data_IF_866341924816
#
_entry.id   IF_866341924816
#
_cell.length_a   1.000
_cell.length_b   1.000
_cell.length_c   1.000
_cell.angle_alpha   90.00
_cell.angle_beta   90.00
_cell.angle_gamma   90.00
#
_symmetry.space_group_name_H-M   'P 1'
#
loop_
_entity.id
_entity.type
_entity.pdbx_description
1 polymer ?
#
# COMPACT_ATOMS: atom_id res chain seq x y z
N UNK A 1 37.73 28.40 -11.89
CA UNK A 1 36.51 27.63 -11.66
C UNK A 1 36.57 27.22 -10.60
N UNK A 2 35.69 28.05 -9.72
CA UNK A 2 35.56 27.44 -8.48
C UNK A 2 34.47 25.91 -8.17
N UNK A 3 35.51 25.14 -8.24
CA UNK A 3 34.61 23.62 -8.09
C UNK A 3 33.13 24.01 -6.70
N UNK A 4 31.92 23.67 -7.61
CA UNK A 4 30.83 23.84 -6.86
C UNK A 4 30.95 22.55 -5.56
N UNK A 5 30.11 23.05 -4.12
CA UNK A 5 29.76 21.99 -2.97
C UNK A 5 29.09 20.70 -4.03
N UNK A 6 30.02 19.86 -2.96
CA UNK A 6 28.88 18.45 -3.69
C UNK A 6 27.13 18.11 -3.67
N UNK A 7 27.15 18.52 -2.70
CA UNK A 7 25.05 18.99 -2.14
C UNK A 7 24.68 19.60 -3.59
N UNK A 8 25.60 20.78 -4.23
CA UNK A 8 24.75 20.59 -5.83
C UNK A 8 24.54 19.40 -6.71
N UNK A 9 25.13 18.73 -6.64
CA UNK A 9 25.24 17.36 -7.38
C UNK A 9 24.01 16.68 -7.12
N UNK A 10 23.61 16.51 -5.90
CA UNK A 10 22.54 15.92 -5.19
C UNK A 10 21.23 16.79 -5.40
N UNK A 11 20.15 15.97 -6.15
CA UNK A 11 18.63 16.21 -6.23
C UNK A 11 18.05 15.65 -5.66
N UNK A 12 16.48 15.94 -5.32
CA UNK A 12 15.55 15.10 -4.86
C UNK A 12 14.10 15.33 -6.20
N UNK A 13 13.55 14.49 -6.75
CA UNK A 13 11.92 15.03 -7.04
C UNK A 13 10.62 14.23 -6.50
N UNK A 14 9.70 14.80 -6.37
CA UNK A 14 8.74 13.98 -6.27
C UNK A 14 7.88 13.54 -7.42
N UNK A 15 7.24 12.44 -7.59
CA UNK A 15 6.61 12.07 -8.17
C UNK A 15 5.02 11.87 -7.90
N UNK A 16 4.18 12.85 -8.02
CA UNK A 16 2.92 12.92 -7.21
C UNK A 16 1.84 12.08 -8.15
N UNK A 17 1.27 10.58 -7.50
CA UNK A 17 0.42 9.75 -7.99
C UNK A 17 -1.28 10.19 -7.63
N UNK A 18 -1.61 9.95 -8.73
CA UNK A 18 -3.45 8.96 -7.90
C UNK A 18 -3.85 8.13 -8.51
N UNK A 19 -4.85 7.79 -8.27
CA UNK A 19 -5.93 6.24 -9.08
C UNK A 19 -6.84 7.17 -9.55
N UNK A 20 -7.00 7.01 -10.91
CA UNK A 20 -8.43 7.54 -11.22
C UNK A 20 -9.12 6.27 -12.06
N UNK A 21 -10.22 5.69 -11.52
CA UNK A 21 -10.68 4.58 -12.40
C UNK A 21 -9.82 3.44 -12.64
N UNK A 22 -9.06 2.96 -11.79
CA UNK A 22 -8.14 1.80 -11.86
C UNK A 22 -6.80 2.46 -12.56
N UNK A 23 -6.62 3.88 -12.94
CA UNK A 23 -5.29 3.90 -13.82
C UNK A 23 -4.12 5.12 -12.96
N UNK A 24 -3.01 4.34 -12.85
CA UNK A 24 -2.44 5.20 -12.34
C UNK A 24 -1.88 6.37 -13.29
N UNK A 25 -1.86 7.48 -12.51
CA UNK A 25 -1.66 9.15 -13.18
C UNK A 25 -0.50 9.94 -12.51
N UNK A 26 0.24 10.13 -13.01
CA UNK A 26 1.52 10.95 -12.78
C UNK A 26 1.44 12.39 -13.04
N UNK A 27 1.82 13.56 -11.59
CA UNK A 27 1.61 14.45 -12.20
C UNK A 27 2.77 15.06 -12.68
N UNK A 28 2.99 15.40 -14.11
CA UNK A 28 4.24 16.36 -14.44
C UNK A 28 4.23 17.89 -14.29
N UNK A 29 5.53 18.59 -14.27
CA UNK A 29 5.36 19.95 -14.80
C UNK A 29 6.25 20.37 -16.25
N UNK A 30 6.18 21.58 -16.64
CA UNK A 30 7.25 21.99 -17.34
C UNK A 30 8.46 22.60 -16.92
N UNK A 31 9.52 22.23 -17.17
CA UNK A 31 10.98 22.97 -16.88
C UNK A 31 10.85 24.46 -17.78
N UNK A 32 11.32 25.48 -16.67
CA UNK A 32 10.94 26.70 -16.84
C UNK A 32 11.92 26.92 -18.47
N UNK A 33 13.23 26.47 -18.66
CA UNK A 33 13.40 27.01 -20.05
C UNK A 33 13.47 25.78 -21.09
N UNK A 34 13.37 24.84 -20.87
CA UNK A 34 13.31 24.01 -22.32
C UNK A 34 11.89 23.82 -22.63
N UNK A 35 10.86 24.36 -21.46
CA UNK A 35 9.27 23.63 -21.11
C UNK A 35 8.96 22.34 -21.76
N UNK A 36 9.90 21.34 -21.19
CA UNK A 36 9.81 19.85 -21.35
C UNK A 36 9.11 19.38 -19.96
N UNK A 37 8.53 18.23 -20.03
CA UNK A 37 7.45 17.62 -18.71
C UNK A 37 8.90 16.93 -17.97
N UNK A 38 8.77 17.36 -16.49
CA UNK A 38 9.72 16.74 -16.01
C UNK A 38 9.14 16.46 -14.44
N UNK A 39 9.36 15.60 -13.96
CA UNK A 39 9.41 15.71 -12.37
C UNK A 39 9.42 17.19 -11.36
N UNK A 40 8.50 17.55 -10.66
CA UNK A 40 9.09 18.54 -9.62
C UNK A 40 10.66 18.07 -8.87
N UNK A 41 11.11 18.83 -8.93
CA UNK A 41 12.93 18.68 -8.46
C UNK A 41 14.09 19.96 -8.44
N UNK A 42 14.70 19.07 -7.12
CA UNK A 42 15.45 20.18 -6.91
C UNK A 42 16.44 20.34 -6.34
N UNK A 43 17.46 20.92 -5.94
CA UNK A 43 19.03 20.34 -4.64
C UNK A 43 18.54 20.07 -3.30
N UNK A 44 19.01 19.20 -2.92
CA UNK A 44 18.74 18.74 -1.89
C UNK A 44 19.39 19.63 -0.97
N UNK A 45 19.18 20.53 -0.35
CA UNK A 45 19.70 21.19 0.95
C UNK A 45 20.09 20.87 2.41
N UNK A 46 21.49 21.01 2.48
CA UNK A 46 22.05 20.50 3.87
C UNK A 46 21.21 20.12 4.91
N UNK A 47 20.13 20.87 5.50
CA UNK A 47 19.44 20.54 6.41
C UNK A 47 18.32 19.98 6.23
N UNK A 48 18.14 18.92 4.77
CA UNK A 48 16.60 18.35 4.30
C UNK A 48 17.18 17.07 4.30
N UNK A 49 16.32 16.30 4.13
CA UNK A 49 16.32 14.95 4.12
C UNK A 49 15.62 14.75 2.21
N UNK A 50 16.38 13.94 1.63
CA UNK A 50 15.71 13.65 -0.09
C UNK A 50 13.86 13.56 0.08
N UNK A 51 13.73 13.03 0.76
CA UNK A 51 12.57 13.23 0.97
C UNK A 51 11.64 14.44 1.29
N UNK A 52 12.36 15.03 2.65
CA UNK A 52 11.87 16.50 2.47
C UNK A 52 12.48 17.84 1.52
N UNK A 53 12.83 17.55 0.83
CA UNK A 53 13.25 18.44 0.10
C UNK A 53 12.49 18.18 -1.81
N UNK A 54 12.03 17.00 -1.97
CA UNK A 54 11.36 16.54 -3.04
C UNK A 54 9.74 17.15 -2.57
N UNK A 55 9.46 16.54 -0.87
CA UNK A 55 8.10 17.38 -0.99
C UNK A 55 8.14 19.05 -1.05
N UNK A 56 8.89 19.81 -0.61
CA UNK A 56 9.08 21.40 -0.85
C UNK A 56 9.46 21.30 -2.63
N UNK A 57 10.07 21.15 -3.23
CA UNK A 57 9.80 21.17 -5.25
C UNK A 57 8.58 21.03 -5.45
N UNK A 58 7.53 19.57 -5.35
CA UNK A 58 6.30 19.24 -5.14
C UNK A 58 5.29 21.28 -4.98
N UNK A 59 5.67 21.41 -3.92
CA UNK A 59 5.04 22.64 -3.38
C UNK A 59 5.18 23.75 -4.11
N UNK A 60 6.35 24.01 -4.68
CA UNK A 60 7.03 25.17 -5.00
C UNK A 60 6.58 25.31 -6.66
N UNK A 61 7.18 23.88 -7.33
CA UNK A 61 7.13 23.73 -8.68
C UNK A 61 5.54 23.33 -9.33
N UNK A 62 4.85 22.57 -8.87
CA UNK A 62 3.87 22.01 -9.17
C UNK A 62 2.32 22.48 -8.22
N UNK A 63 2.71 23.12 -7.26
CA UNK A 63 1.31 23.54 -5.77
C UNK A 63 0.50 22.47 -5.53
N UNK A 64 1.67 21.29 -4.98
CA UNK A 64 0.83 20.00 -4.46
C UNK A 64 1.42 19.68 -3.27
N UNK A 65 0.77 18.78 -2.83
CA UNK A 65 1.10 18.80 -1.65
C UNK A 65 0.57 17.14 -0.98
N UNK A 66 1.80 16.16 -0.30
CA UNK A 66 1.11 14.90 -0.40
C UNK A 66 1.62 13.93 0.95
N UNK A 67 1.43 12.84 1.00
CA UNK A 67 2.16 11.87 1.62
C UNK A 67 3.07 11.38 0.21
N UNK A 68 4.15 11.74 1.04
CA UNK A 68 5.69 10.93 0.34
C UNK A 68 5.60 9.52 1.01
N UNK A 69 6.11 9.00 0.58
CA UNK A 69 6.91 7.44 0.87
C UNK A 69 8.14 7.61 0.95
N UNK A 70 8.87 7.18 2.16
CA UNK A 70 10.72 7.64 2.40
C UNK A 70 11.17 6.91 1.23
N UNK A 71 10.80 5.58 0.59
CA UNK A 71 11.29 4.29 0.13
C UNK A 71 11.38 5.57 -1.75
N UNK A 72 12.59 5.42 -2.27
CA UNK A 72 13.12 6.41 -3.37
C UNK A 72 12.70 4.74 -4.43
N UNK A 73 11.92 5.67 -5.08
CA UNK A 73 11.51 4.73 -6.57
C UNK A 73 12.91 4.46 -7.52
N UNK A 74 13.99 5.13 -7.39
CA UNK A 74 15.06 5.19 -7.38
C UNK A 74 15.73 5.97 -8.01
N UNK A 75 16.82 6.16 -9.12
CA UNK A 75 17.81 7.77 -8.91
C UNK A 75 18.06 7.66 -10.79
N UNK A 76 18.28 8.49 -11.31
CA UNK A 76 18.66 9.13 -12.73
C UNK A 76 19.66 10.32 -12.49
N UNK A 77 20.51 10.44 -13.88
CA UNK A 77 21.52 11.22 -13.52
C UNK A 77 21.01 12.11 -14.63
N UNK A 78 21.45 13.88 -14.38
CA UNK A 78 21.12 14.60 -15.47
C UNK A 78 22.72 15.66 -15.26
N UNK A 79 22.96 15.98 -16.55
CA UNK A 79 24.52 16.95 -16.73
C UNK A 79 23.81 18.44 -16.38
N UNK A 80 24.30 19.03 -15.27
CA UNK A 80 24.04 20.46 -14.58
C UNK A 80 25.43 21.35 -13.98
N UNK A 81 25.57 22.30 -14.46
CA UNK A 81 26.57 22.70 -14.17
C UNK A 81 28.01 22.49 -14.48
N UNK A 82 28.45 21.43 -15.31
CA UNK A 82 29.68 20.87 -15.63
C UNK A 82 30.02 19.88 -14.94
N UNK A 83 29.40 18.89 -14.18
CA UNK A 83 28.86 18.02 -13.47
C UNK A 83 27.71 16.98 -13.59
N UNK A 84 27.81 15.81 -13.35
CA UNK A 84 26.92 14.96 -13.32
C UNK A 84 25.89 15.23 -11.94
N UNK A 85 24.63 15.27 -12.33
CA UNK A 85 23.75 14.94 -10.94
C UNK A 85 22.98 14.19 -10.66
N UNK A 86 23.16 13.40 -9.61
CA UNK A 86 21.99 12.22 -9.52
C UNK A 86 20.73 13.08 -8.66
N UNK A 87 19.58 12.45 -9.34
CA UNK A 87 18.12 12.52 -9.14
C UNK A 87 17.53 11.53 -8.38
N UNK A 88 17.58 11.76 -6.89
CA UNK A 88 16.57 10.45 -6.88
C UNK A 88 14.92 11.03 -6.41
N UNK A 89 14.06 9.74 -6.70
CA UNK A 89 12.76 9.98 -6.92
C UNK A 89 11.51 9.57 -5.83
N UNK A 90 11.00 9.79 -5.27
CA UNK A 90 9.97 9.67 -4.43
C UNK A 90 8.72 9.77 -4.78
N UNK A 91 7.71 8.77 -4.33
CA UNK A 91 6.71 8.69 -5.21
C UNK A 91 5.65 9.79 -3.91
N UNK A 92 4.97 10.29 -3.84
CA UNK A 92 3.95 11.54 -3.34
C UNK A 92 2.13 10.89 -3.58
N UNK A 93 1.86 10.09 -2.81
CA UNK A 93 0.28 9.92 -2.91
C UNK A 93 -0.22 10.79 -1.91
N UNK A 94 -1.81 10.68 -1.69
CA UNK A 94 -3.16 11.56 -1.18
C UNK A 94 -2.60 12.99 -1.29
N UNK A 95 -2.45 13.63 -3.18
CA UNK A 95 -2.22 14.58 -3.59
C UNK A 95 -3.20 15.22 -3.50
N UNK A 96 -3.20 16.57 -3.04
CA UNK A 96 -3.44 17.56 -2.73
C UNK A 96 -3.54 18.75 -3.63
N UNK A 97 -3.77 19.76 -4.43
CA UNK A 97 -3.56 20.20 -5.69
C UNK A 97 -4.26 21.43 -4.81
N UNK A 98 -3.05 22.71 -5.27
CA UNK A 98 -3.94 24.25 -4.71
C UNK A 98 -3.98 24.99 -6.12
N UNK A 99 -4.93 25.72 -6.03
CA UNK A 99 -5.01 26.14 -7.28
C UNK A 99 -4.02 27.91 -7.58
N UNK A 100 -3.36 28.23 -6.50
CA UNK A 100 -2.20 29.11 -6.69
C UNK A 100 -0.85 28.62 -6.13
N UNK A 101 -0.01 28.42 -6.43
CA UNK A 101 1.52 28.40 -6.07
C UNK A 101 2.42 28.97 -6.62
N UNK A 102 3.62 28.76 -6.06
CA UNK A 102 4.63 29.83 -6.33
C UNK A 102 5.61 29.79 -7.68
N UNK A 103 5.11 28.99 -8.50
CA UNK A 103 5.46 28.99 -9.97
C UNK A 103 4.54 28.77 -11.12
N UNK A 104 3.05 28.91 -10.83
CA UNK A 104 2.29 28.89 -11.35
C UNK A 104 2.46 29.96 -13.07
N UNK A 105 3.22 30.79 -12.65
CA UNK A 105 3.08 31.84 -14.28
C UNK A 105 4.35 31.45 -14.78
N UNK A 106 5.05 30.49 -14.15
CA UNK A 106 6.27 29.75 -14.79
C UNK A 106 6.48 28.70 -15.64
N UNK A 107 5.44 27.65 -14.89
CA UNK A 107 5.56 26.14 -15.05
C UNK A 107 3.71 26.04 -15.37
N UNK A 108 3.72 24.75 -16.45
CA UNK A 108 2.30 24.15 -16.17
C UNK A 108 2.21 22.87 -15.86
N UNK A 109 1.37 22.63 -14.61
CA UNK A 109 1.28 20.90 -14.39
C UNK A 109 0.20 20.59 -15.17
N UNK A 110 0.05 19.06 -15.32
CA UNK A 110 -0.92 18.23 -16.32
C UNK A 110 -0.45 16.59 -15.28
N UNK A 111 -1.77 16.22 -15.11
CA UNK A 111 -1.48 14.65 -14.99
C UNK A 111 -1.91 13.87 -16.01
N UNK A 112 -0.83 12.89 -16.29
CA UNK A 112 -0.63 11.69 -17.11
C UNK A 112 -1.31 10.14 -16.66
N UNK A 113 -1.74 9.86 -17.87
CA UNK A 113 -1.14 8.10 -17.63
C UNK A 113 0.06 7.86 -17.59
N UNK A 114 -0.02 6.79 -16.94
CA UNK A 114 1.40 6.32 -16.35
C UNK A 114 2.42 6.14 -17.35
N UNK A 115 1.79 5.26 -18.40
CA UNK A 115 2.51 5.04 -20.18
C UNK A 115 2.83 6.42 -20.63
N UNK A 116 1.68 7.36 -20.49
CA UNK A 116 1.63 8.63 -21.38
C UNK A 116 2.99 9.74 -20.78
N UNK A 117 3.01 9.66 -19.29
CA UNK A 117 4.25 9.70 -18.26
C UNK A 117 5.42 9.86 -19.03
N UNK A 118 5.31 8.14 -19.10
CA UNK A 118 7.16 7.21 -19.34
C UNK A 118 7.36 7.98 -20.61
N UNK A 119 6.52 8.20 -21.72
CA UNK A 119 6.98 8.73 -22.86
C UNK A 119 6.85 10.53 -23.10
N UNK A 120 6.81 10.48 -22.15
CA UNK A 120 7.21 12.20 -22.30
C UNK A 120 8.02 13.35 -21.65
N UNK A 121 8.26 12.41 -20.54
CA UNK A 121 9.10 12.90 -19.43
C UNK A 121 10.58 13.22 -20.23
N UNK A 122 11.26 14.24 -19.62
CA UNK A 122 12.72 14.21 -19.44
C UNK A 122 13.28 14.49 -18.15
N UNK A 123 14.67 14.26 -18.47
CA UNK A 123 15.25 13.23 -19.29
C UNK A 123 14.59 11.82 -19.59
N UNK A 124 15.19 11.50 -20.53
CA UNK A 124 13.92 9.92 -20.70
C UNK A 124 14.47 9.01 -19.51
N UNK A 125 15.82 8.73 -19.56
CA UNK A 125 16.23 8.10 -17.89
C UNK A 125 15.00 7.59 -17.02
N UNK A 126 14.42 8.99 -16.80
CA UNK A 126 13.11 9.39 -15.89
C UNK A 126 12.25 8.47 -16.07
N UNK A 127 12.27 7.60 -17.15
CA UNK A 127 10.71 7.02 -17.31
C UNK A 127 11.05 5.67 -16.81
N UNK A 128 12.85 4.95 -16.70
CA UNK A 128 12.47 3.71 -15.94
C UNK A 128 12.10 3.88 -14.57
N UNK A 129 12.42 4.82 -13.69
CA UNK A 129 11.67 5.54 -12.54
C UNK A 129 10.30 5.59 -12.52
N UNK A 130 9.89 5.67 -13.58
CA UNK A 130 8.38 5.89 -13.46
C UNK A 130 7.76 4.55 -13.66
N UNK A 131 8.63 3.40 -14.03
CA UNK A 131 8.33 1.84 -14.27
C UNK A 131 7.87 1.60 -12.54
N UNK A 132 8.83 1.95 -11.71
CA UNK A 132 8.76 1.35 -10.43
C UNK A 132 7.62 1.86 -9.80
N UNK A 133 6.73 2.92 -10.33
CA UNK A 133 5.58 3.17 -9.70
C UNK A 133 4.51 2.15 -9.75
N UNK A 134 4.64 0.80 -9.00
CA UNK A 134 3.53 0.04 -9.54
C UNK A 134 1.97 0.58 -8.47
N UNK A 135 1.20 -0.05 -8.44
CA UNK A 135 -0.14 0.34 -7.17
C UNK A 135 0.68 -0.57 -6.22
N UNK A 136 0.85 -0.15 -5.20
CA UNK A 136 1.01 -0.55 -4.08
C UNK A 136 -0.74 -1.32 -3.64
N UNK A 137 -0.48 -2.90 -4.45
CA UNK A 137 -1.30 -3.81 -4.36
C UNK A 137 -1.30 -4.21 -2.57
N UNK A 138 -1.99 -3.44 -2.20
CA UNK A 138 -2.34 -3.80 -0.64
C UNK A 138 -3.31 -5.08 -0.58
N UNK A 139 -2.33 -6.43 -0.29
CA UNK A 139 -3.21 -7.62 -0.51
C UNK A 139 -3.75 -7.86 0.89
N UNK A 140 -5.18 -8.05 0.80
CA UNK A 140 -6.10 -8.43 2.32
C UNK A 140 -6.85 -9.64 2.20
N UNK A 141 -6.06 -11.05 3.07
CA UNK A 141 -7.10 -12.16 2.77
C UNK A 141 -7.76 -11.92 4.19
N UNK A 142 -8.97 -12.52 4.36
CA UNK A 142 -9.98 -12.60 5.16
C UNK A 142 -10.12 -14.25 5.19
N UNK A 143 -9.93 -14.69 6.10
CA UNK A 143 -9.99 -16.17 6.58
C UNK A 143 -11.16 -16.01 7.54
N UNK A 144 -12.68 -16.85 7.50
CA UNK A 144 -13.20 -17.13 8.53
C UNK A 144 -12.86 -18.56 9.50
N UNK A 145 -12.33 -18.14 10.70
CA UNK A 145 -12.35 -19.45 11.65
C UNK A 145 -12.63 -20.80 10.83
N UNK A 146 -12.23 -22.30 11.06
CA UNK A 146 -12.61 -23.55 10.52
C UNK A 146 -13.80 -23.65 11.21
N UNK A 147 -14.18 -24.65 11.28
CA UNK A 147 -15.61 -25.27 12.13
C UNK A 147 -15.08 -25.75 13.44
N UNK A 148 -15.84 -25.03 14.67
CA UNK A 148 -15.60 -25.26 15.85
C UNK A 148 -16.53 -26.41 16.32
N UNK A 149 -15.89 -26.76 17.67
CA UNK A 149 -16.94 -28.01 18.48
C UNK A 149 -18.52 -27.26 19.37
N UNK A 150 -19.33 -27.71 19.60
CA UNK A 150 -20.01 -27.55 20.55
C UNK A 150 -20.12 -28.97 21.10
N UNK A 151 -19.49 -30.17 21.41
CA UNK A 151 -19.99 -30.91 22.65
C UNK A 151 -19.46 -31.08 23.76
N UNK A 152 -18.98 -29.65 24.32
CA UNK A 152 -19.23 -29.19 26.04
C UNK A 152 -19.80 -28.16 25.99
N UNK A 153 -21.49 -27.98 26.19
CA UNK A 153 -22.09 -27.18 26.52
C UNK A 153 -22.03 -26.10 28.00
N UNK A 154 -20.64 -26.44 28.87
CA UNK A 154 -20.58 -25.64 29.51
C UNK A 154 -19.18 -24.95 29.07
N UNK A 155 -18.60 -24.75 28.09
CA UNK A 155 -17.46 -24.32 27.52
C UNK A 155 -17.99 -22.81 27.09
N UNK A 156 -17.13 -21.90 27.82
CA UNK A 156 -17.40 -20.36 26.87
C UNK A 156 -16.91 -20.45 25.64
N UNK A 157 -17.70 -19.58 25.04
CA UNK A 157 -17.69 -19.89 23.44
C UNK A 157 -16.30 -19.26 22.74
N UNK A 158 -15.57 -18.26 23.76
CA UNK A 158 -13.89 -17.92 23.41
C UNK A 158 -13.08 -18.64 23.43
N UNK A 159 -13.44 -19.71 23.84
CA UNK A 159 -12.22 -21.07 24.49
C UNK A 159 -13.08 -22.29 23.82
N UNK A 160 -13.67 -22.70 22.65
CA UNK A 160 -14.51 -23.45 21.83
C UNK A 160 -12.97 -23.81 21.28
N UNK A 161 -12.72 -25.03 21.09
CA UNK A 161 -11.65 -25.63 20.31
C UNK A 161 -12.22 -26.08 18.68
N UNK A 162 -11.56 -26.01 17.52
CA UNK A 162 -11.78 -26.52 16.80
C UNK A 162 -12.60 -27.71 16.70
N UNK A 163 -12.93 -28.65 15.92
CA UNK A 163 -13.65 -29.73 15.64
C UNK A 163 -12.71 -30.21 14.97
N UNK A 164 -13.32 -31.92 14.48
CA UNK A 164 -12.65 -32.96 13.77
C UNK A 164 -12.63 -32.15 12.22
N UNK A 165 -13.46 -32.13 11.62
CA UNK A 165 -13.19 -30.95 10.28
C UNK A 165 -13.35 -29.81 10.31
N UNK A 166 -13.07 -29.10 11.14
CA UNK A 166 -12.12 -27.90 11.76
C UNK A 166 -10.31 -27.87 11.34
N UNK A 167 -9.87 -29.25 12.44
CA UNK A 167 -8.83 -29.55 12.03
C UNK A 167 -8.21 -29.74 10.52
N UNK A 168 -9.08 -30.71 9.99
CA UNK A 168 -8.83 -31.17 8.35
C UNK A 168 -8.89 -30.28 7.29
N UNK A 169 -10.03 -29.22 7.46
CA UNK A 169 -10.40 -28.06 6.38
C UNK A 169 -9.44 -26.70 6.26
N UNK A 170 -8.43 -26.63 7.74
CA UNK A 170 -7.35 -25.77 8.12
C UNK A 170 -6.12 -25.98 7.46
N UNK A 171 -5.92 -27.01 7.21
CA UNK A 171 -4.45 -27.46 6.59
C UNK A 171 -4.76 -27.03 4.83
N UNK A 172 -5.68 -28.34 4.81
CA UNK A 172 -6.15 -28.07 3.09
C UNK A 172 -6.01 -27.04 2.86
N UNK A 173 -7.03 -26.06 3.51
CA UNK A 173 -6.96 -24.37 2.71
C UNK A 173 -5.71 -23.70 2.97
N UNK A 174 -4.91 -23.95 3.86
CA UNK A 174 -2.95 -23.31 3.67
C UNK A 174 -2.54 -23.71 2.73
N UNK A 175 -2.85 -25.36 2.38
CA UNK A 175 -2.14 -25.62 0.65
C UNK A 175 -2.70 -24.90 -0.43
N UNK A 176 -3.90 -24.72 -0.54
CA UNK A 176 -4.79 -24.00 -1.46
C UNK A 176 -3.98 -22.32 -1.36
N UNK A 177 -4.08 -21.97 -0.36
CA UNK A 177 -3.25 -20.35 -0.73
C UNK A 177 -1.79 -20.60 -1.04
N UNK A 178 -0.86 -22.01 -0.25
CA UNK A 178 0.00 -21.52 -1.08
C UNK A 178 0.40 -22.09 -2.66
N UNK A 179 -0.67 -22.73 -2.95
CA UNK A 179 -0.47 -22.90 -4.41
C UNK A 179 -0.86 -22.02 -5.40
N UNK A 180 -1.88 -21.13 -5.17
CA UNK A 180 -2.38 -19.89 -4.85
C UNK A 180 -1.63 -18.83 -5.13
N UNK A 181 0.21 -18.60 -4.70
CA UNK A 181 1.06 -18.16 -4.63
C UNK A 181 0.60 -17.06 -3.21
N UNK A 182 0.07 -17.22 -2.31
CA UNK A 182 -0.74 -16.43 -1.37
C UNK A 182 0.86 -16.44 -0.28
N UNK A 183 1.17 -15.08 0.42
CA UNK A 183 2.34 -15.47 1.42
C UNK A 183 2.11 -14.23 2.04
N UNK A 184 1.55 -14.38 3.17
CA UNK A 184 1.46 -12.84 4.02
C UNK A 184 2.58 -12.40 5.01
N UNK A 185 3.47 -10.76 4.76
CA UNK A 185 3.96 -10.54 5.90
C UNK A 185 3.83 -10.84 7.54
N UNK A 186 2.24 -10.06 7.12
CA UNK A 186 1.67 -10.44 8.63
C UNK A 186 0.43 -11.03 8.97
N UNK A 187 0.32 -12.11 9.71
CA UNK A 187 -1.09 -12.52 9.94
C UNK A 187 -1.80 -11.92 11.73
N UNK A 188 -2.75 -11.09 11.16
CA UNK A 188 -3.39 -10.71 12.46
C UNK A 188 -4.62 -11.64 12.64
N UNK A 189 -4.85 -12.25 13.85
CA UNK A 189 -5.98 -13.03 14.26
C UNK A 189 -6.98 -12.87 15.21
N UNK A 190 -8.60 -12.86 15.17
CA UNK A 190 -8.96 -12.81 16.69
C UNK A 190 -8.90 -14.00 17.77
N UNK A 191 -8.09 -13.39 19.19
CA UNK A 191 -8.06 -14.09 20.11
C UNK A 191 -8.80 -15.30 20.43
N UNK A 192 -9.85 -15.33 19.73
CA UNK A 192 -10.38 -16.83 20.02
C UNK A 192 -10.06 -17.74 19.81
N UNK A 193 -9.97 -19.17 21.13
CA UNK A 193 -9.50 -20.65 20.52
C UNK A 193 -9.63 -21.25 19.30
N UNK A 194 -10.84 -21.07 18.80
CA UNK A 194 -10.62 -21.70 17.03
C UNK A 194 -10.45 -20.62 16.19
N UNK A 195 -10.11 -19.10 16.17
CA UNK A 195 -9.52 -18.60 15.11
C UNK A 195 -7.85 -18.56 15.32
N UNK A 196 -7.34 -18.20 16.65
CA UNK A 196 -5.88 -18.17 16.20
C UNK A 196 -5.62 -19.86 15.96
N UNK A 197 -6.18 -20.90 16.35
CA UNK A 197 -5.80 -22.15 16.20
C UNK A 197 -5.67 -22.44 14.63
N UNK A 198 -6.83 -21.92 14.03
CA UNK A 198 -7.19 -22.17 12.72
C UNK A 198 -5.63 -20.72 11.71
N UNK A 199 -5.36 -19.84 12.53
CA UNK A 199 -4.46 -18.90 11.50
C UNK A 199 -2.95 -19.54 11.54
N UNK A 200 -3.07 -20.67 12.72
CA UNK A 200 -1.27 -20.95 13.02
C UNK A 200 -1.49 -22.46 12.30
N UNK A 201 -2.21 -23.16 12.13
CA UNK A 201 -2.52 -24.08 11.10
C UNK A 201 -2.14 -24.20 10.05
N UNK A 202 -2.86 -22.51 9.12
CA UNK A 202 -2.61 -22.23 8.15
C UNK A 202 -1.10 -21.24 7.73
N UNK A 203 -0.51 -20.86 8.85
CA UNK A 203 0.62 -20.20 8.92
C UNK A 203 1.55 -20.99 8.98
N UNK A 204 1.25 -22.58 9.32
CA UNK A 204 1.89 -23.18 9.30
C UNK A 204 2.47 -23.77 7.61
N UNK A 205 1.68 -24.31 6.86
CA UNK A 205 1.70 -24.63 5.83
C UNK A 205 1.92 -23.65 4.91
N UNK A 206 1.77 -22.09 5.35
CA UNK A 206 2.33 -20.96 4.36
C UNK A 206 3.74 -20.84 4.63
N UNK A 207 4.36 -21.11 5.75
CA UNK A 207 5.86 -21.36 6.27
C UNK A 207 5.78 -19.82 6.53
N UNK A 208 5.21 -19.51 7.40
CA UNK A 208 4.56 -17.81 8.15
C UNK A 208 5.32 -17.87 9.45
N UNK A 209 6.02 -17.01 10.29
CA UNK A 209 6.83 -17.25 11.00
C UNK A 209 5.87 -17.24 12.14
N UNK A 210 5.86 -17.83 13.31
CA UNK A 210 4.89 -18.00 14.40
C UNK A 210 5.19 -15.99 15.31
N UNK A 211 6.15 -15.44 14.86
CA UNK A 211 6.51 -14.12 15.35
C UNK A 211 5.91 -13.31 14.33
N UNK A 212 4.94 -13.42 13.66
CA UNK A 212 4.29 -12.76 12.52
C UNK A 212 3.05 -12.88 12.48
N UNK A 213 2.68 -13.75 13.62
CA UNK A 213 1.17 -14.33 13.69
C UNK A 213 0.85 -12.99 14.84
N UNK A 214 -0.09 -11.98 14.90
CA UNK A 214 -0.37 -11.12 16.45
C UNK A 214 -2.19 -11.94 16.32
N UNK A 215 -2.64 -11.29 17.65
CA UNK A 215 -3.37 -11.23 18.29
C UNK A 215 -4.14 -9.90 18.06
N UNK A 216 -4.93 -9.89 17.59
CA UNK A 216 -6.20 -8.40 17.10
C UNK A 216 -7.04 -8.16 18.21
N UNK A 217 -6.58 -7.59 19.29
CA UNK A 217 -7.55 -6.95 20.24
C UNK A 217 -8.64 -6.22 19.83
N UNK A 218 -10.32 -7.17 19.96
CA UNK A 218 -11.01 -6.82 19.76
C UNK A 218 -11.84 -7.16 17.89
N UNK A 219 -11.07 -8.37 17.99
CA UNK A 219 -11.62 -8.61 16.27
C UNK A 219 -12.43 -9.85 16.75
N UNK A 220 -12.47 -10.41 18.25
CA UNK A 220 -14.03 -11.26 18.09
C UNK A 220 -14.98 -10.38 18.28
N UNK A 221 -15.80 -11.07 17.28
CA UNK A 221 -17.39 -10.71 17.19
C UNK A 221 -17.28 -8.85 16.49
N UNK A 222 -15.68 -8.23 16.16
CA UNK A 222 -15.92 -7.35 15.44
C UNK A 222 -16.80 -7.40 14.59
N UNK A 223 -17.50 -5.65 14.20
CA UNK A 223 -18.53 -5.16 12.94
C UNK A 223 -17.09 -4.53 11.99
N UNK A 224 -17.74 -4.59 11.10
CA UNK A 224 -17.33 -4.36 9.59
C UNK A 224 -16.42 -2.47 9.61
N UNK A 225 -17.23 -2.19 10.34
CA UNK A 225 -16.77 -0.67 10.97
C UNK A 225 -15.17 -0.49 11.86
N UNK A 226 -15.11 -2.00 12.87
CA UNK A 226 -14.09 -2.13 13.58
C UNK A 226 -13.21 -2.12 13.42
N UNK A 227 -13.12 -3.56 12.61
CA UNK A 227 -12.30 -4.49 11.62
C UNK A 227 -11.63 -3.28 10.17
N UNK A 228 -12.61 -2.59 9.60
CA UNK A 228 -11.65 -1.06 9.01
C UNK A 228 -10.66 -0.20 9.66
N UNK A 229 -11.45 0.03 10.89
CA UNK A 229 -10.54 0.71 11.77
C UNK A 229 -9.03 0.19 12.24
N UNK A 230 -9.16 -1.13 12.94
CA UNK A 230 -8.08 -2.26 12.50
C UNK A 230 -6.96 -2.28 11.28
N UNK A 231 -7.98 -2.33 10.27
CA UNK A 231 -6.94 -1.80 8.94
C UNK A 231 -6.25 -1.07 8.20
N UNK A 232 -6.91 0.20 8.89
CA UNK A 232 -6.25 1.57 9.03
C UNK A 232 -5.17 1.75 9.99
N UNK A 233 -4.88 1.01 11.18
CA UNK A 233 -3.88 0.72 11.87
C UNK A 233 -2.66 -0.06 11.53
N UNK A 234 -2.71 -0.98 10.36
CA UNK A 234 -1.66 -2.12 10.14
C UNK A 234 -0.52 -1.35 9.81
N UNK A 235 0.29 -2.33 9.48
CA UNK A 235 2.06 -1.72 9.23
C UNK A 235 2.21 -1.28 8.28
N UNK A 236 2.53 -0.04 7.57
CA UNK A 236 3.14 0.38 6.17
C UNK A 236 3.91 -0.51 5.31
N UNK A 237 4.70 -1.25 6.19
CA UNK A 237 5.92 -2.03 5.36
C UNK A 237 5.54 -3.41 5.00
N UNK A 238 4.05 -3.69 5.26
CA UNK A 238 3.28 -5.02 5.20
C UNK A 238 2.33 -4.73 4.28
N UNK A 239 3.01 -5.70 3.05
CA UNK A 239 1.34 -5.33 1.77
C UNK A 239 1.00 -6.26 1.48
N UNK A 240 1.07 -7.31 1.96
CA UNK A 240 -0.04 -8.64 2.01
C UNK A 240 -0.31 -9.06 3.26
N UNK A 241 -1.22 -8.70 4.26
CA UNK A 241 -1.87 -9.25 5.24
C UNK A 241 -2.99 -9.97 5.33
N UNK A 242 -2.96 -10.82 6.08
CA UNK A 242 -4.19 -12.08 6.50
C UNK A 242 -4.32 -11.89 8.12
N UNK A 243 -6.13 -11.53 7.30
CA UNK A 243 -7.12 -11.65 9.10
C UNK A 243 -7.52 -13.00 8.98
N UNK A 244 -7.74 -13.41 10.15
CA UNK A 244 -8.61 -14.42 10.53
C UNK A 244 -9.25 -14.27 11.87
N UNK A 245 -10.69 -14.42 11.25
CA UNK A 245 -11.75 -14.21 12.35
C UNK A 245 -12.80 -14.56 12.21
N UNK A 246 -14.36 -13.69 12.10
CA UNK A 246 -15.58 -14.18 12.40
C UNK A 246 -16.14 -13.34 11.52
N UNK A 247 -17.53 -14.17 11.21
CA UNK A 247 -18.91 -13.85 10.65
C UNK A 247 -19.85 -13.42 11.90
N UNK A 248 -20.40 -12.55 11.32
CA UNK A 248 -21.05 -11.74 9.79
C UNK A 248 -19.91 -10.62 9.59
N UNK A 249 -18.88 -9.76 10.31
CA UNK A 249 -18.06 -9.40 10.28
C UNK A 249 -17.26 -9.19 9.22
N UNK A 250 -16.63 -10.40 8.83
CA UNK A 250 -15.57 -10.66 7.47
C UNK A 250 -16.78 -10.43 6.43
N UNK A 251 -17.67 -10.87 6.01
CA UNK A 251 -18.86 -10.87 5.14
C UNK A 251 -18.91 -9.29 4.82
N UNK A 252 -19.62 -8.61 6.01
CA UNK A 252 -19.78 -7.18 5.43
C UNK A 252 -18.23 -6.39 5.42
N UNK A 253 -17.38 -6.55 5.65
CA UNK A 253 -16.29 -5.78 5.50
C UNK A 253 -15.97 -6.12 3.85
N UNK A 254 -15.95 -7.21 3.81
CA UNK A 254 -15.93 -8.03 2.15
C UNK A 254 -16.65 -7.02 1.56
N UNK A 255 -17.93 -7.20 1.56
CA UNK A 255 -18.70 -6.14 0.97
C UNK A 255 -18.98 -4.65 0.70
N UNK A 256 -17.95 -4.32 2.13
CA UNK A 256 -18.09 -3.02 2.35
C UNK A 256 -16.64 -2.94 1.35
N UNK A 257 -15.87 -3.18 1.02
CA UNK A 257 -14.82 -3.15 0.02
C UNK A 257 -14.48 -3.27 -1.24
N UNK A 258 -15.17 -4.58 -1.63
CA UNK A 258 -15.65 -5.01 -2.61
C UNK A 258 -16.87 -4.24 -3.76
N UNK A 259 -16.62 -3.76 -4.86
CA UNK A 259 -17.79 -3.21 -5.60
C UNK A 259 -18.56 -4.41 -6.07
N UNK A 260 -18.52 -5.19 -5.74
CA UNK A 260 -19.58 -6.05 -6.03
C UNK A 260 -19.69 -7.42 -4.61
N UNK A 261 -20.96 -7.47 -4.50
CA UNK A 261 -20.95 -8.09 -3.09
C UNK A 261 -20.99 -10.12 -2.76
N UNK A 262 -20.75 -10.43 -2.23
CA UNK A 262 -20.78 -11.67 -2.16
C UNK A 262 -21.58 -12.12 -0.58
N UNK A 263 -22.35 -13.36 -0.55
CA UNK A 263 -23.11 -13.76 0.11
C UNK A 263 -22.33 -13.92 1.09
N UNK A 264 -21.91 -14.96 1.74
CA UNK A 264 -21.48 -15.17 2.94
C UNK A 264 -19.56 -15.92 2.84
N UNK A 265 -18.68 -15.60 3.81
CA UNK A 265 -17.85 -16.38 3.97
C UNK A 265 -17.77 -17.77 4.64
N UNK A 266 -17.99 -18.92 4.16
CA UNK A 266 -18.36 -19.84 4.91
C UNK A 266 -17.06 -20.84 5.88
N UNK A 267 -17.06 -21.16 6.51
CA UNK A 267 -16.14 -21.96 7.59
C UNK A 267 -14.87 -22.37 6.96
N UNK A 268 -13.95 -21.72 7.19
CA UNK A 268 -12.56 -22.01 6.73
C UNK A 268 -12.38 -20.98 5.00
N UNK A 269 -13.49 -20.81 4.78
CA UNK A 269 -13.38 -19.63 3.71
C UNK A 269 -12.56 -18.31 3.87
N UNK A 270 -12.30 -18.50 2.41
CA UNK A 270 -11.50 -17.05 2.35
C UNK A 270 -12.11 -16.35 1.33
N UNK A 271 -11.52 -14.66 1.11
CA UNK A 271 -12.04 -13.90 0.39
C UNK A 271 -10.32 -12.99 0.07
N UNK A 272 -9.50 -13.06 -0.69
CA UNK A 272 -8.34 -12.18 -1.04
C UNK A 272 -8.89 -11.32 -2.39
N UNK A 273 -8.72 -9.70 -1.27
CA UNK A 273 -8.89 -8.65 -1.95
C UNK A 273 -7.35 -8.22 -2.31
N UNK A 274 -7.21 -7.72 -3.64
CA UNK A 274 -6.34 -6.45 -3.87
C UNK A 274 -7.39 -5.30 -4.03
N UNK A 275 -6.48 -4.40 -2.98
CA UNK A 275 -6.62 -2.75 -2.58
C UNK A 275 -6.12 -1.85 -3.46
N UNK A 276 -7.28 -1.34 -4.39
CA UNK A 276 -6.67 0.39 -4.39
C UNK A 276 -6.34 1.35 -3.83
N UNK A 277 -5.82 0.76 -3.24
CA UNK A 277 -5.02 1.84 -2.16
C UNK A 277 -3.46 1.87 -1.74
N UNK A 278 -3.01 3.19 -1.86
CA UNK A 278 -1.70 3.19 -1.72
C UNK A 278 -1.25 3.02 0.02
N UNK A 279 -1.88 3.21 1.01
CA UNK A 279 -1.40 2.43 2.78
C UNK A 279 -3.08 2.26 2.99
N UNK A 280 -2.34 1.36 4.09
CA UNK A 280 -3.75 1.37 4.77
C UNK A 280 -4.66 1.73 5.23
N UNK A 281 -4.44 2.82 5.95
CA UNK A 281 -4.74 4.04 6.49
C UNK A 281 -5.96 4.90 5.56
N UNK A 282 -5.46 4.28 3.73
CA UNK A 282 -6.10 5.31 2.96
C UNK A 282 -7.12 4.26 2.55
N UNK A 283 -7.73 3.54 3.14
CA UNK A 283 -8.48 2.21 2.53
C UNK A 283 -10.23 2.55 3.01
N UNK A 284 -10.75 2.12 2.09
CA UNK A 284 -12.07 2.82 2.38
C UNK A 284 -13.40 2.40 1.62
N UNK A 285 -14.58 2.52 1.50
CA UNK A 285 -15.56 1.41 0.93
C UNK A 285 -15.35 1.51 -0.64
N UNK A 286 -15.87 0.56 -1.44
CA UNK A 286 -15.21 -0.20 -2.97
C UNK A 286 -13.60 0.25 -3.73
N UNK A 287 -12.48 0.37 -2.65
CA UNK A 287 -11.55 0.26 -2.85
C UNK A 287 -10.79 -1.48 -2.96
N UNK A 288 -11.74 -2.46 -3.48
CA UNK A 288 -11.18 -3.56 -3.37
C UNK A 288 -11.44 -4.30 -5.11
N UNK A 289 -10.75 -5.01 -5.65
CA UNK A 289 -11.09 -5.87 -6.55
C UNK A 289 -11.28 -7.49 -6.27
#
# INVERSE_FOLDING_TARGET
MKTKPDYWYRQSAAAPVRIVGGRIEVLLVTAMRSKKWILPKGIIEPDMTPAQSAAKEAREEAGVTGALDARSLGCYSISKWGGECSVEVFRMDSVREADQWPEAGSRKRRWFGLDDARRVIHPPDAAAVLENISRPALMLTLVRHAKSSWDDPGLDDFMRPLNDRGRRDAPEMGRRLRQGGVQPALIVSSPARRAIKTARIIAGELDVSAADILEGAGMYEAAADELLKLIRRLPEDKQDVMLVGHNPGFTDLANLLLRSGIENIPTCGVVRLALDAPHWRDIDSDCAS
#
